data_IF_628924231022
#
_entry.id   IF_628924231022
#
_cell.length_a   1.000
_cell.length_b   1.000
_cell.length_c   1.000
_cell.angle_alpha   90.00
_cell.angle_beta   90.00
_cell.angle_gamma   90.00
#
_symmetry.space_group_name_H-M   'P 1'
#
loop_
_entity.id
_entity.type
_entity.pdbx_description
1 polymer ?
#
# COMPACT_ATOMS: atom_id res chain seq x y z
N UNK A 1 1.58 -5.20 22.95
CA UNK A 1 1.28 -3.63 21.65
C UNK A 1 1.56 -4.03 20.43
N UNK A 2 2.97 -4.60 20.17
CA UNK A 2 3.52 -4.73 19.16
C UNK A 2 3.30 -5.22 18.06
N UNK A 3 2.15 -6.61 18.15
CA UNK A 3 0.89 -7.74 16.94
C UNK A 3 0.44 -6.51 16.21
N UNK A 4 0.11 -5.50 17.08
CA UNK A 4 -0.68 -4.50 16.40
C UNK A 4 -0.37 -3.46 15.19
N UNK A 5 0.71 -3.45 15.59
CA UNK A 5 1.55 -2.66 14.60
C UNK A 5 1.91 -3.38 12.67
N UNK A 6 2.22 -4.85 13.61
CA UNK A 6 2.61 -5.90 12.14
C UNK A 6 1.34 -5.71 11.59
N UNK A 7 0.36 -6.38 12.29
CA UNK A 7 -0.91 -6.37 11.59
C UNK A 7 -1.77 -5.47 10.67
N UNK A 8 -1.24 -3.93 11.42
CA UNK A 8 -1.58 -2.49 10.48
C UNK A 8 -0.76 -2.81 8.91
N UNK A 9 0.50 -2.64 9.61
CA UNK A 9 1.65 -2.98 8.17
C UNK A 9 1.61 -4.12 7.22
N UNK A 10 0.53 -5.19 7.37
CA UNK A 10 -0.08 -5.89 6.63
C UNK A 10 -0.72 -5.52 5.80
N UNK A 11 -1.63 -4.91 6.15
CA UNK A 11 -3.07 -4.44 6.03
C UNK A 11 -3.50 -3.31 4.78
N UNK A 12 -2.79 -2.12 5.83
CA UNK A 12 -3.09 -0.65 5.95
C UNK A 12 -2.58 -0.30 4.17
N UNK A 13 -1.31 -0.43 3.95
CA UNK A 13 -0.82 -0.32 2.60
C UNK A 13 -1.20 -1.00 1.44
N UNK A 14 -1.59 -2.04 1.70
CA UNK A 14 -2.26 -2.67 0.38
C UNK A 14 -3.30 -2.65 0.02
N UNK A 15 -4.27 -2.30 1.43
CA UNK A 15 -5.63 -1.63 0.43
C UNK A 15 -5.85 -0.06 0.01
N UNK A 16 -4.74 0.26 0.67
CA UNK A 16 -4.14 1.77 0.45
C UNK A 16 -3.93 2.00 -0.85
N UNK A 17 -3.13 0.94 -1.82
CA UNK A 17 -2.72 0.81 -3.12
C UNK A 17 -4.10 0.23 -3.60
N UNK A 18 -4.74 -0.22 -3.29
CA UNK A 18 -6.13 -0.71 -4.04
C UNK A 18 -7.17 0.40 -4.55
N UNK A 19 -7.46 0.96 -2.95
CA UNK A 19 -7.83 2.23 -3.03
C UNK A 19 -7.36 3.32 -3.98
N UNK A 20 -6.62 3.78 -4.17
CA UNK A 20 -5.93 4.91 -5.21
C UNK A 20 -5.73 4.65 -6.59
N UNK A 21 -5.60 2.95 -6.76
CA UNK A 21 -5.74 2.60 -8.05
C UNK A 21 -7.29 2.67 -8.47
N UNK A 22 -8.22 2.47 -7.94
CA UNK A 22 -9.39 2.25 -8.29
C UNK A 22 -10.22 3.93 -8.33
N UNK A 23 -9.27 5.24 -7.31
CA UNK A 23 -9.51 6.12 -7.71
C UNK A 23 -8.97 6.83 -8.56
N UNK A 24 -7.80 6.68 -9.05
CA UNK A 24 -6.70 7.06 -10.01
C UNK A 24 -6.69 6.04 -11.29
N UNK A 25 -7.45 5.41 -11.31
CA UNK A 25 -7.62 4.33 -12.38
C UNK A 25 -6.41 4.22 -12.95
N UNK A 26 -5.12 4.23 -12.35
CA UNK A 26 -3.83 3.73 -12.79
C UNK A 26 -2.90 3.28 -11.70
N UNK A 27 -2.59 2.15 -11.77
CA UNK A 27 -1.87 1.71 -10.64
C UNK A 27 -0.63 1.66 -10.32
N UNK A 28 0.28 2.62 -11.06
CA UNK A 28 1.64 3.19 -11.30
C UNK A 28 1.24 4.44 -10.17
N UNK A 29 0.42 5.89 -10.65
CA UNK A 29 0.19 6.85 -9.91
C UNK A 29 -0.39 6.08 -8.57
N UNK A 30 -1.13 4.91 -8.24
CA UNK A 30 -1.55 4.86 -6.53
C UNK A 30 -0.46 4.45 -5.90
N UNK A 31 0.57 3.38 -6.44
CA UNK A 31 1.59 2.94 -5.72
C UNK A 31 2.44 3.77 -6.00
N UNK A 32 3.20 4.76 -6.43
CA UNK A 32 3.62 6.31 -6.05
C UNK A 32 3.04 7.02 -4.97
N UNK A 33 1.45 6.97 -5.15
CA UNK A 33 1.17 8.15 -3.93
C UNK A 33 1.14 7.34 -2.97
N UNK A 34 1.21 5.56 -2.32
CA UNK A 34 0.97 4.91 -1.36
C UNK A 34 2.54 5.10 -1.22
N UNK A 35 3.45 5.07 -1.59
CA UNK A 35 5.16 5.52 -1.10
C UNK A 35 5.38 6.72 -0.72
N UNK A 36 4.62 7.72 -1.39
CA UNK A 36 4.74 8.85 -0.73
C UNK A 36 4.62 9.13 0.92
N UNK A 37 2.97 8.36 1.02
CA UNK A 37 2.71 8.24 2.78
C UNK A 37 3.81 7.48 2.82
N UNK A 38 3.75 6.37 2.76
CA UNK A 38 5.19 5.56 3.79
C UNK A 38 6.19 6.30 3.71
N UNK A 39 6.74 6.89 2.88
CA UNK A 39 7.83 7.61 3.24
C UNK A 39 7.19 9.05 4.10
N UNK A 40 6.67 9.46 4.32
CA UNK A 40 6.43 10.82 5.11
C UNK A 40 6.32 10.23 6.59
N UNK A 41 5.74 8.56 6.39
CA UNK A 41 5.11 8.20 7.99
C UNK A 41 6.59 8.02 8.31
N UNK A 42 7.68 7.55 7.69
CA UNK A 42 9.22 7.02 8.15
C UNK A 42 9.40 8.43 9.01
N UNK A 43 9.56 9.62 8.05
CA UNK A 43 10.48 10.48 8.61
C UNK A 43 9.82 11.41 9.77
N UNK A 44 8.30 10.80 9.90
CA UNK A 44 7.12 11.49 11.19
C UNK A 44 7.84 10.37 12.06
N UNK A 45 8.50 9.28 12.11
CA UNK A 45 9.06 8.97 13.37
C UNK A 45 7.90 8.33 13.52
N UNK A 46 6.57 7.48 13.10
CA UNK A 46 5.36 6.71 12.96
C UNK A 46 5.64 5.02 13.51
N UNK A 47 6.66 4.76 12.77
CA UNK A 47 7.10 3.49 13.09
C UNK A 47 7.49 2.84 14.28
N UNK A 48 7.10 1.79 15.29
CA UNK A 48 8.23 1.69 16.27
C UNK A 48 9.32 0.53 16.35
N UNK A 49 9.31 0.34 15.12
CA UNK A 49 10.65 -1.08 14.61
C UNK A 49 10.91 -0.98 13.05
N UNK A 50 12.19 -1.09 13.09
CA UNK A 50 12.58 -1.43 11.25
C UNK A 50 11.64 -2.77 10.64
N UNK A 51 11.55 -3.96 11.51
CA UNK A 51 10.41 -4.54 10.87
C UNK A 51 9.67 -4.22 10.53
N UNK A 52 8.35 -3.18 11.06
CA UNK A 52 7.32 -3.11 10.76
C UNK A 52 7.53 -2.27 8.85
N UNK A 53 8.81 -1.41 9.12
CA UNK A 53 8.55 -0.72 7.91
C UNK A 53 8.51 -1.85 6.59
N UNK A 54 9.73 -3.22 7.20
CA UNK A 54 9.91 -4.24 5.68
C UNK A 54 8.34 -4.50 5.80
N UNK A 55 7.33 -4.85 6.60
CA UNK A 55 6.09 -5.85 6.34
C UNK A 55 5.33 -4.45 5.84
N UNK A 56 5.44 -3.40 6.01
CA UNK A 56 4.75 -2.92 5.40
C UNK A 56 4.64 -2.17 3.57
N UNK A 57 6.85 -2.06 3.30
CA UNK A 57 6.46 -2.46 2.09
C UNK A 57 6.44 -3.68 1.13
N UNK A 58 6.86 -5.11 1.98
CA UNK A 58 5.90 -5.97 1.43
C UNK A 58 4.59 -6.14 1.26
N UNK A 59 3.75 -4.99 1.77
CA UNK A 59 1.96 -5.04 1.71
C UNK A 59 2.10 -4.55 0.85
N UNK A 60 2.92 -2.81 0.52
CA UNK A 60 2.53 -2.39 -1.04
C UNK A 60 2.99 -3.40 -2.32
N UNK A 61 4.07 -4.08 -2.07
CA UNK A 61 3.77 -5.39 -3.14
C UNK A 61 2.90 -5.98 -3.43
N UNK A 62 2.18 -6.71 -2.52
CA UNK A 62 1.17 -7.44 -2.27
C UNK A 62 -0.35 -6.56 -2.78
N UNK A 63 -0.27 -5.53 -2.43
CA UNK A 63 -1.50 -4.29 -2.82
C UNK A 63 -1.41 -4.07 -4.50
N UNK A 64 -0.37 -3.88 -4.81
CA UNK A 64 0.10 -4.30 -6.18
C UNK A 64 0.15 -5.41 -7.09
N UNK A 65 0.63 -6.54 -6.62
CA UNK A 65 0.01 -7.83 -6.79
C UNK A 65 -1.46 -8.35 -6.99
N UNK A 66 -2.46 -7.65 -6.10
CA UNK A 66 -3.45 -7.53 -5.92
C UNK A 66 -4.82 -6.65 -6.86
N UNK A 67 -4.15 -5.43 -6.96
CA UNK A 67 -4.43 -4.83 -8.33
C UNK A 67 -4.22 -5.20 -9.98
N UNK A 68 -3.31 -5.98 -10.01
CA UNK A 68 -3.22 -6.62 -11.48
C UNK A 68 -3.29 -8.20 -11.51
N UNK A 69 -3.89 -8.93 -10.35
CA UNK A 69 -4.90 -9.83 -10.35
C UNK A 69 -6.24 -10.03 -10.68
N UNK A 70 -6.47 -8.31 -10.32
CA UNK A 70 -8.38 -8.42 -10.43
C UNK A 70 -8.35 -7.32 -11.45
N UNK A 71 -7.00 -6.58 -12.02
CA UNK A 71 -7.29 -6.07 -13.39
C UNK A 71 -8.32 -4.67 -12.98
N UNK A 72 -7.49 -4.06 -11.69
CA UNK A 72 -8.48 -2.72 -11.23
C UNK A 72 -7.89 -1.44 -11.49
N UNK A 73 -6.95 -1.59 -12.45
CA UNK A 73 -6.94 -0.31 -13.28
C UNK A 73 -7.34 -0.39 -14.61
N UNK A 74 -8.32 -1.42 -15.15
CA UNK A 74 -8.93 -1.50 -16.75
C UNK A 74 -9.96 -0.68 -16.06
N UNK A 75 -10.22 -0.04 -17.43
CA UNK A 75 -11.62 0.20 -18.00
C UNK A 75 -12.42 -0.86 -18.33
N UNK A 76 -13.25 -1.53 -17.94
CA UNK A 76 -14.22 -2.34 -18.38
C UNK A 76 -14.43 -1.28 -19.81
N UNK A 77 -14.21 -2.15 -21.04
CA UNK A 77 -14.08 -1.65 -22.25
C UNK A 77 -15.61 -2.34 -22.78
N UNK A 78 -16.82 -1.73 -21.91
CA UNK A 78 -17.83 -2.18 -22.92
C UNK A 78 -18.34 -1.62 -24.20
#
# INVERSE_FOLDING_TARGET
MDLYWYMMAMVVPAVTVVFFTRMTRNKYVAVILTFIIFGVSIYRGFYPSEWVIFIDSLSIVIGYMLVELYNLDKVEDE
#
